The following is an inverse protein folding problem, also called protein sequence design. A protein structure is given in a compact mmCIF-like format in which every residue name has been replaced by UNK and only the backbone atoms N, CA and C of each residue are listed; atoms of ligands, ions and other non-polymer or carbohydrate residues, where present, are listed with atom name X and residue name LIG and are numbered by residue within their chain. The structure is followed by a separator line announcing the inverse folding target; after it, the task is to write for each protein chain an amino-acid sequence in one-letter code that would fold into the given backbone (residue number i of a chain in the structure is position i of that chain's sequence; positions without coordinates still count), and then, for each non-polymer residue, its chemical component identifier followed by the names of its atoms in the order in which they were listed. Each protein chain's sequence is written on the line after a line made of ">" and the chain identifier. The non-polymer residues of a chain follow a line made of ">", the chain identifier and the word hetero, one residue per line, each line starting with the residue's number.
data_IF_010349895411
#
_entry.id   IF_010349895411
#
_cell.length_a   1.000
_cell.length_b   1.000
_cell.length_c   1.000
_cell.angle_alpha   90.00
_cell.angle_beta   90.00
_cell.angle_gamma   90.00
#
_symmetry.space_group_name_H-M   'P 1'
#
loop_
_entity.id
_entity.type
_entity.pdbx_description
1 polymer ?
#
# COMPACT_ATOMS: atom_id res chain seq x y z
N UNK A 1 25.69 12.57 10.69
CA UNK A 1 25.43 13.04 9.51
C UNK A 1 23.68 12.29 9.05
N UNK A 2 23.06 13.49 9.05
CA UNK A 2 21.84 12.99 8.41
C UNK A 2 21.60 13.28 6.86
N UNK A 3 21.91 11.89 6.13
CA UNK A 3 22.08 11.47 4.77
C UNK A 3 20.99 10.14 4.57
N UNK A 4 20.57 9.61 5.67
CA UNK A 4 19.57 8.55 5.23
C UNK A 4 18.71 9.44 4.37
N UNK A 5 18.37 9.49 3.25
CA UNK A 5 18.14 9.74 1.63
C UNK A 5 16.82 9.74 2.02
N UNK A 6 15.79 10.95 1.89
CA UNK A 6 14.61 10.96 1.66
C UNK A 6 13.86 9.92 0.53
N UNK A 7 15.11 9.52 -0.55
CA UNK A 7 14.70 8.52 -1.45
C UNK A 7 14.16 7.07 -0.36
N UNK A 8 14.71 6.88 0.74
CA UNK A 8 14.25 5.64 1.31
C UNK A 8 13.07 5.77 2.23
N UNK A 9 12.60 6.93 2.32
CA UNK A 9 11.25 7.14 2.72
C UNK A 9 10.44 7.28 1.20
N UNK A 10 10.92 7.73 0.04
CA UNK A 10 10.22 7.77 -1.16
C UNK A 10 9.69 5.93 -1.58
N UNK A 11 10.56 5.02 -1.33
CA UNK A 11 9.74 3.62 -1.51
C UNK A 11 9.29 2.98 -0.79
N UNK A 12 8.90 3.29 -0.02
CA UNK A 12 8.25 2.81 1.54
C UNK A 12 6.89 3.03 1.31
N UNK A 13 6.63 4.48 1.05
CA UNK A 13 5.45 5.06 1.25
C UNK A 13 4.58 5.22 -0.09
N UNK A 14 5.23 5.52 -0.73
CA UNK A 14 4.70 5.66 -2.18
C UNK A 14 4.07 4.06 -2.80
N UNK A 15 4.67 3.48 -2.65
CA UNK A 15 4.32 1.80 -3.50
C UNK A 15 3.08 1.06 -2.37
N UNK A 16 2.76 1.67 -1.45
CA UNK A 16 1.89 1.64 -0.25
C UNK A 16 0.87 1.63 -0.40
N UNK A 17 0.73 3.62 -0.50
CA UNK A 17 -0.52 4.12 -0.92
C UNK A 17 -0.50 3.78 -2.40
N UNK A 18 -0.30 3.54 -2.98
CA UNK A 18 -0.39 2.97 -4.29
C UNK A 18 -1.43 1.73 -4.24
N UNK A 19 -0.70 0.87 -3.97
CA UNK A 19 -1.13 0.03 -3.72
C UNK A 19 -2.52 -0.38 -3.08
N UNK A 20 -2.62 0.07 -1.94
CA UNK A 20 -4.41 0.91 -1.08
C UNK A 20 -4.61 1.16 -2.10
N UNK A 21 -4.25 1.89 -2.98
CA UNK A 21 -5.24 2.83 -4.11
C UNK A 21 -5.91 2.22 -4.99
N UNK A 22 -4.69 0.80 -5.54
CA UNK A 22 -5.39 0.16 -6.75
C UNK A 22 -6.62 -1.05 -6.16
N UNK A 23 -6.47 -0.96 -4.41
CA UNK A 23 -7.38 -2.10 -3.89
C UNK A 23 -8.71 -1.12 -3.45
N UNK A 24 -8.48 0.02 -3.30
CA UNK A 24 -9.92 0.77 -3.20
C UNK A 24 -10.13 0.59 -4.11
N UNK A 25 -9.95 1.46 -5.43
CA UNK A 25 -10.16 1.20 -6.83
C UNK A 25 -11.18 -0.18 -7.42
N UNK A 26 -10.12 -1.06 -6.82
CA UNK A 26 -11.22 -2.53 -7.47
C UNK A 26 -12.40 -3.22 -6.28
N UNK A 27 -11.89 -2.91 -5.30
CA UNK A 27 -13.16 -3.19 -4.62
C UNK A 27 -14.88 -2.40 -4.66
N UNK A 28 -14.43 -0.95 -5.03
CA UNK A 28 -15.49 -0.13 -5.07
C UNK A 28 -15.80 -0.06 -6.94
N UNK A 29 -15.26 -0.57 -7.80
CA UNK A 29 -15.28 -0.43 -9.58
C UNK A 29 -15.46 -2.40 -9.33
N UNK A 30 -16.49 -3.02 -8.81
CA UNK A 30 -16.68 -3.97 -9.74
C UNK A 30 -16.78 -4.54 -11.10
N UNK A 31 -17.98 -3.33 -11.31
CA UNK A 31 -17.67 -3.69 -12.94
C UNK A 31 -16.61 -3.75 -14.01
N UNK A 32 -15.61 -3.70 -13.19
CA UNK A 32 -14.28 -3.51 -13.74
C UNK A 32 -14.09 -4.92 -14.75
N UNK A 33 -14.65 -6.16 -13.93
CA UNK A 33 -14.72 -7.28 -14.26
C UNK A 33 -16.01 -8.26 -14.80
N UNK A 34 -15.80 -9.07 -15.43
CA UNK A 34 -16.47 -9.97 -15.50
C UNK A 34 -17.27 -11.07 -14.52
N UNK A 35 -18.37 -11.49 -14.43
CA UNK A 35 -19.04 -11.73 -13.66
C UNK A 35 -17.93 -13.20 -12.99
N UNK A 36 -17.79 -13.82 -13.60
CA UNK A 36 -17.10 -15.07 -13.14
C UNK A 36 -15.88 -14.98 -12.88
N UNK A 37 -15.18 -13.82 -12.81
CA UNK A 37 -14.05 -13.40 -12.50
C UNK A 37 -14.13 -12.47 -10.93
N UNK A 38 -14.98 -11.98 -10.28
CA UNK A 38 -15.41 -11.29 -9.45
C UNK A 38 -14.94 -11.49 -8.23
N UNK A 39 -14.47 -12.47 -7.69
CA UNK A 39 -14.51 -13.28 -6.59
C UNK A 39 -12.99 -13.23 -6.41
N UNK A 40 -12.37 -13.44 -7.27
CA UNK A 40 -10.64 -13.66 -7.76
C UNK A 40 -10.50 -12.44 -7.54
N UNK A 41 -10.69 -11.25 -8.21
CA UNK A 41 -10.50 -9.82 -8.54
C UNK A 41 -10.82 -8.87 -6.70
N UNK A 42 -11.51 -9.51 -6.27
CA UNK A 42 -11.85 -8.88 -4.89
C UNK A 42 -10.96 -9.32 -3.75
N UNK A 43 -10.39 -10.77 -3.83
CA UNK A 43 -9.48 -11.26 -3.08
C UNK A 43 -8.24 -11.00 -3.64
N UNK A 44 -8.00 -10.83 -4.92
CA UNK A 44 -6.88 -9.82 -5.57
C UNK A 44 -6.68 -8.58 -4.45
N UNK A 45 -7.61 -7.83 -4.83
CA UNK A 45 -7.78 -6.69 -4.26
C UNK A 45 -7.60 -6.43 -2.62
N UNK A 46 -8.09 -7.37 -2.35
CA UNK A 46 -7.86 -7.48 -0.39
C UNK A 46 -6.67 -7.78 -0.29
N UNK A 47 -5.89 -8.75 -0.67
CA UNK A 47 -4.57 -9.17 -0.69
C UNK A 47 -3.30 -8.05 -0.80
N UNK A 48 -3.45 -7.06 -2.32
CA UNK A 48 -3.43 -5.99 -2.65
C UNK A 48 -3.11 -4.84 -1.21
N UNK A 49 -4.60 -4.58 -0.96
CA UNK A 49 -4.75 -3.89 -0.11
C UNK A 49 -3.89 -4.01 1.19
N UNK A 50 -3.74 -4.97 1.68
CA UNK A 50 -3.59 -5.68 2.95
C UNK A 50 -1.86 -5.37 2.98
N UNK A 51 -1.34 -5.76 1.93
CA UNK A 51 -0.03 -5.53 1.83
C UNK A 51 0.63 -3.88 1.34
N UNK A 52 -0.13 -3.02 0.92
CA UNK A 52 -0.15 -1.99 1.10
C UNK A 52 -0.43 -0.97 2.49
N UNK A 53 -1.15 -1.76 2.90
CA UNK A 53 -1.28 -0.67 4.60
C UNK A 53 -0.22 -1.21 5.62
N UNK A 54 0.24 -2.54 5.07
CA UNK A 54 1.47 -3.16 5.64
C UNK A 54 2.80 -1.87 5.45
N UNK A 55 3.14 -1.76 4.40
CA UNK A 55 3.90 -0.81 3.74
C UNK A 55 3.90 0.10 4.52
N UNK A 56 2.48 0.99 4.65
CA UNK A 56 2.76 2.17 5.40
C UNK A 56 2.62 2.20 6.87
N UNK A 57 2.32 1.22 7.29
CA UNK A 57 2.94 0.85 8.64
C UNK A 57 3.97 1.11 8.90
N UNK A 58 4.98 -0.21 8.35
CA UNK A 58 5.96 -0.24 8.60
C UNK A 58 6.87 1.30 8.98
N UNK A 59 6.84 2.28 7.44
CA UNK A 59 7.00 3.53 6.86
C UNK A 59 6.64 4.24 8.81
N UNK A 60 5.53 4.02 8.94
CA UNK A 60 5.33 5.00 10.60
C UNK A 60 6.03 4.66 11.09
N UNK A 61 6.31 3.43 11.22
CA UNK A 61 7.64 3.02 12.67
C UNK A 61 8.69 3.31 12.54
N UNK A 62 9.35 3.16 11.30
CA UNK A 62 10.53 3.43 10.94
C UNK A 62 10.95 5.54 11.29
N UNK A 63 9.97 6.53 10.87
CA UNK A 63 9.90 7.39 11.03
C UNK A 63 9.63 7.73 12.59
N UNK A 64 9.02 7.24 13.27
CA UNK A 64 9.27 7.14 14.57
C UNK A 64 10.42 6.65 15.11
N UNK A 65 11.03 5.54 15.30
CA UNK A 65 12.51 5.50 15.31
C UNK A 65 13.47 6.53 14.53
N UNK A 66 12.87 6.90 13.89
CA UNK A 66 13.90 8.13 13.15
C UNK A 66 14.10 9.65 14.11
N UNK A 67 12.97 9.74 14.53
CA UNK A 67 12.57 10.60 15.57
C UNK A 67 12.99 10.60 17.18
N UNK A 68 13.02 9.70 17.09
CA UNK A 68 13.33 9.38 18.99
C UNK A 68 15.12 9.16 19.29
N UNK A 69 15.52 9.31 17.96
CA UNK A 69 17.11 9.59 17.76
C UNK A 69 17.67 11.32 17.53
#
# INVERSE_FOLDING_TARGET
>A
MLKKSSASLLTGLLPGLMFVGIALYLLFSPDTAPLAARDDLRQYAMLTGAYGIWRVVRFSMALRESQSL
#
